data_IF_697712976414
#
_entry.id   IF_697712976414
#
_cell.length_a   1.000
_cell.length_b   1.000
_cell.length_c   1.000
_cell.angle_alpha   90.00
_cell.angle_beta   90.00
_cell.angle_gamma   90.00
#
_symmetry.space_group_name_H-M   'P 1'
#
loop_
_entity.id
_entity.type
_entity.pdbx_description
1 polymer ?
#
# COMPACT_ATOMS: atom_id res chain seq x y z
N UNK A 1 -5.02 9.02 -3.43
CA UNK A 1 -5.72 9.50 -1.82
C UNK A 1 -6.36 8.90 -1.73
N UNK A 2 -6.85 7.78 -0.72
CA UNK A 2 -7.65 7.09 -0.25
C UNK A 2 -8.55 8.09 0.97
N UNK A 3 -9.86 8.74 0.71
CA UNK A 3 -10.60 9.64 1.16
C UNK A 3 -11.12 8.58 2.63
N UNK A 4 -10.34 8.39 3.49
CA UNK A 4 -10.94 7.55 4.46
C UNK A 4 -12.39 8.72 5.23
N UNK A 5 -13.48 8.42 4.87
CA UNK A 5 -14.64 9.18 5.67
C UNK A 5 -15.01 8.54 6.87
N UNK A 6 -13.66 8.53 7.93
CA UNK A 6 -13.88 8.49 9.30
C UNK A 6 -14.62 9.90 9.63
N UNK A 7 -15.38 10.04 10.66
CA UNK A 7 -15.71 11.32 10.95
C UNK A 7 -14.26 11.80 12.02
N UNK A 8 -13.51 13.03 11.46
CA UNK A 8 -12.26 13.11 12.26
C UNK A 8 -13.11 13.92 13.78
N UNK A 9 -13.24 12.65 15.17
CA UNK A 9 -13.27 13.14 16.49
C UNK A 9 -11.85 14.28 16.23
N UNK A 10 -11.99 15.18 16.65
CA UNK A 10 -10.51 15.86 16.86
C UNK A 10 -10.28 16.01 18.33
N UNK A 11 -11.15 15.96 19.16
CA UNK A 11 -10.86 15.37 20.40
C UNK A 11 -10.70 14.27 21.16
N UNK A 12 -10.84 13.34 20.17
CA UNK A 12 -10.17 11.78 20.35
C UNK A 12 -8.92 11.87 19.91
N UNK A 13 -8.37 12.27 18.81
CA UNK A 13 -7.02 12.28 17.91
C UNK A 13 -5.73 13.48 19.55
N UNK A 14 -6.70 13.99 20.07
CA UNK A 14 -5.86 15.24 21.24
C UNK A 14 -5.67 14.19 22.29
N UNK A 15 -6.36 13.69 22.85
CA UNK A 15 -6.01 12.66 23.71
C UNK A 15 -5.32 11.69 23.45
N UNK A 16 -4.49 11.09 21.99
CA UNK A 16 -3.66 10.09 22.38
C UNK A 16 -2.36 11.13 21.82
N UNK A 17 -2.19 12.33 20.93
CA UNK A 17 -1.34 13.54 20.97
C UNK A 17 -1.24 13.88 22.54
N UNK A 18 -1.75 13.89 23.39
CA UNK A 18 -1.32 14.40 24.84
C UNK A 18 -0.55 13.69 25.13
N UNK A 19 -0.23 12.44 25.12
CA UNK A 19 0.05 11.05 26.17
C UNK A 19 1.29 11.02 24.89
N UNK A 20 1.40 11.15 23.49
CA UNK A 20 2.95 10.79 22.50
C UNK A 20 3.59 12.04 22.95
N UNK A 21 3.02 13.04 22.90
CA UNK A 21 3.78 14.40 22.92
C UNK A 21 4.15 14.57 24.11
N UNK A 22 3.72 13.83 25.45
CA UNK A 22 4.24 13.86 26.84
C UNK A 22 5.10 13.16 26.75
N UNK A 23 5.99 12.21 25.98
CA UNK A 23 6.63 10.52 25.63
C UNK A 23 7.70 11.53 25.10
N UNK A 24 7.76 12.18 23.91
CA UNK A 24 8.47 12.99 22.77
C UNK A 24 9.14 13.79 23.61
N UNK A 25 8.60 14.62 24.70
CA UNK A 25 8.85 15.73 25.33
C UNK A 25 10.36 14.80 27.00
N UNK A 26 9.65 13.88 27.07
CA UNK A 26 10.52 13.07 28.36
C UNK A 26 11.60 12.56 27.19
N UNK A 27 11.38 12.36 25.93
CA UNK A 27 12.75 11.26 25.03
C UNK A 27 12.89 9.86 25.54
N UNK A 28 11.48 9.35 25.25
CA UNK A 28 10.83 8.07 24.95
C UNK A 28 10.63 7.55 23.87
N UNK A 29 12.00 6.54 23.85
CA UNK A 29 11.59 5.97 22.71
C UNK A 29 11.03 4.82 22.17
N UNK A 30 11.27 4.23 20.88
CA UNK A 30 9.95 2.97 20.62
C UNK A 30 10.62 2.06 21.76
N UNK A 31 11.48 1.73 21.69
CA UNK A 31 12.00 0.70 22.94
C UNK A 31 10.89 0.78 23.94
N UNK A 32 11.47 2.07 24.62
CA UNK A 32 10.71 2.19 26.14
C UNK A 32 9.10 1.97 25.64
N UNK A 33 8.86 2.90 24.53
CA UNK A 33 6.69 2.56 24.07
C UNK A 33 6.33 1.10 24.27
N UNK A 34 7.35 0.31 23.50
CA UNK A 34 6.92 -1.08 23.68
C UNK A 34 7.17 -1.88 24.40
N UNK A 35 7.83 -1.48 25.83
CA UNK A 35 7.99 -2.16 27.55
C UNK A 35 6.66 -1.75 27.98
N UNK A 36 6.41 -0.42 27.93
CA UNK A 36 5.55 0.38 28.73
C UNK A 36 4.06 0.18 27.88
N UNK A 37 3.68 0.06 26.93
CA UNK A 37 2.33 0.14 26.14
C UNK A 37 1.22 -0.13 27.06
N UNK A 38 1.06 -0.87 28.23
CA UNK A 38 -0.11 -1.16 28.64
C UNK A 38 -0.47 -0.56 29.46
N UNK A 39 1.11 0.44 30.19
CA UNK A 39 0.61 1.84 31.20
C UNK A 39 0.46 2.81 30.09
N UNK A 40 0.50 2.79 29.05
CA UNK A 40 0.38 4.18 28.07
C UNK A 40 -0.83 3.64 27.42
N UNK A 41 -1.74 2.50 27.04
CA UNK A 41 -2.87 1.83 26.97
C UNK A 41 -3.60 2.61 27.95
N UNK A 42 -3.33 2.04 29.73
CA UNK A 42 -4.22 2.91 30.39
C UNK A 42 -3.95 4.40 30.57
N UNK A 43 -3.06 4.92 30.28
CA UNK A 43 -3.40 6.22 30.40
C UNK A 43 -3.90 7.04 29.34
N UNK A 44 -4.08 6.57 28.15
CA UNK A 44 -4.99 6.93 27.43
C UNK A 44 -6.34 7.15 27.23
N UNK A 45 -6.54 5.84 27.95
CA UNK A 45 -7.80 5.74 28.29
C UNK A 45 -8.52 6.35 29.61
N UNK A 46 -7.45 6.58 30.78
CA UNK A 46 -7.76 7.57 31.70
C UNK A 46 -8.08 9.07 31.05
N UNK A 47 -7.33 9.30 29.99
CA UNK A 47 -7.42 10.84 29.77
C UNK A 47 -9.09 10.89 28.44
N UNK A 48 -9.41 9.46 27.68
CA UNK A 48 -10.10 9.93 26.82
C UNK A 48 -11.44 10.03 28.09
N UNK A 49 -11.55 9.07 29.28
CA UNK A 49 -12.50 9.36 30.10
C UNK A 49 -12.90 10.65 30.91
N UNK A 50 -11.58 11.60 30.68
CA UNK A 50 -11.62 12.56 31.87
C UNK A 50 -12.38 13.71 30.74
N UNK A 51 -12.27 13.02 29.10
CA UNK A 51 -12.59 13.93 27.94
C UNK A 51 -14.03 13.60 27.60
N UNK A 52 -14.46 12.81 28.25
CA UNK A 52 -15.79 12.51 28.29
C UNK A 52 -16.16 11.45 26.88
N UNK A 53 -15.05 10.79 26.48
CA UNK A 53 -15.37 10.04 25.20
C UNK A 53 -15.32 8.93 25.40
N UNK A 54 -14.97 8.31 26.87
CA UNK A 54 -15.58 6.99 26.67
C UNK A 54 -16.31 6.81 28.84
N UNK A 55 -17.20 5.62 28.66
CA UNK A 55 -17.78 5.73 29.61
C UNK A 55 -16.98 3.95 30.59
N UNK A 56 -16.30 3.49 29.74
CA UNK A 56 -15.89 2.02 30.25
C UNK A 56 -13.92 2.52 29.57
N UNK A 57 -13.47 2.92 31.19
CA UNK A 57 -11.63 3.23 30.62
C UNK A 57 -10.94 1.68 30.85
N UNK A 58 -11.86 0.79 31.11
CA UNK A 58 -10.43 -0.71 31.41
C UNK A 58 -10.93 -1.26 29.83
N UNK A 59 -12.43 -1.28 29.51
CA UNK A 59 -12.60 -2.09 28.11
C UNK A 59 -11.80 -1.26 27.06
N UNK A 60 -11.81 0.47 27.02
CA UNK A 60 -10.96 0.65 26.41
C UNK A 60 -9.27 0.48 26.56
N UNK A 61 -8.49 0.72 27.69
CA UNK A 61 -7.68 0.30 27.84
C UNK A 61 -7.05 -0.67 26.76
N UNK A 62 -8.11 -1.82 27.13
CA UNK A 62 -7.53 -3.44 26.60
C UNK A 62 -7.59 -3.02 24.86
N UNK A 63 -8.64 -2.49 24.43
CA UNK A 63 -9.09 -2.06 23.26
C UNK A 63 -7.52 -1.07 22.45
N UNK A 64 -7.00 -0.30 23.19
CA UNK A 64 -5.44 0.09 22.91
C UNK A 64 -4.72 -0.44 23.20
N UNK A 65 -4.27 -1.36 24.24
CA UNK A 65 -2.96 -2.90 24.31
C UNK A 65 -3.23 -3.35 22.95
N UNK A 66 -4.33 -3.89 22.49
CA UNK A 66 -5.01 -4.36 21.34
C UNK A 66 -4.28 -3.75 19.94
N UNK A 67 -4.35 -2.47 20.05
CA UNK A 67 -3.83 -1.57 18.69
C UNK A 67 -2.75 -1.45 18.70
N UNK A 68 -1.62 -0.99 20.42
CA UNK A 68 -0.41 -1.11 20.25
C UNK A 68 0.40 -2.14 19.96
N UNK A 69 -0.27 -3.67 19.72
CA UNK A 69 0.67 -4.66 19.57
C UNK A 69 0.42 -4.78 17.87
N UNK A 70 -0.84 -4.83 17.75
CA UNK A 70 -0.16 -4.37 16.10
C UNK A 70 0.19 -3.47 14.98
N UNK A 71 0.26 -2.35 15.74
CA UNK A 71 1.00 -0.77 15.47
C UNK A 71 2.36 -1.45 15.96
N UNK A 72 3.19 -2.10 16.54
CA UNK A 72 4.19 -2.87 16.93
C UNK A 72 4.88 -3.84 15.51
N UNK A 73 3.93 -4.02 15.41
CA UNK A 73 4.23 -5.54 14.32
C UNK A 73 4.39 -4.72 12.96
N UNK A 74 3.67 -3.53 12.52
CA UNK A 74 4.13 -2.87 11.70
C UNK A 74 5.06 -2.20 11.72
N UNK A 75 5.71 -1.37 12.83
CA UNK A 75 6.80 -0.73 12.69
C UNK A 75 8.03 -1.32 12.86
N UNK A 76 7.80 -2.89 13.74
CA UNK A 76 8.93 -3.71 13.46
C UNK A 76 9.20 -4.12 11.82
N UNK A 77 8.24 -4.70 11.30
CA UNK A 77 8.56 -4.75 9.75
C UNK A 77 8.56 -3.84 8.35
N UNK A 78 8.65 -2.36 9.42
CA UNK A 78 8.96 -1.01 8.55
C UNK A 78 10.48 -0.81 8.74
N UNK A 79 10.83 -1.04 9.90
CA UNK A 79 12.07 -0.88 10.45
C UNK A 79 12.63 -1.95 11.63
N UNK A 80 13.04 -3.04 10.18
CA UNK A 80 13.56 -4.52 11.12
C UNK A 80 15.04 -4.20 12.11
N UNK A 81 15.63 -2.98 11.15
CA UNK A 81 16.73 -2.45 11.89
C UNK A 81 17.36 -1.07 11.57
N UNK A 82 17.46 -0.46 12.89
CA UNK A 82 17.86 1.24 12.68
C UNK A 82 19.39 0.95 11.89
N UNK A 83 19.09 1.00 10.63
CA UNK A 83 20.54 1.53 9.85
C UNK A 83 20.56 2.49 8.70
N UNK A 84 21.32 2.84 8.54
CA UNK A 84 20.59 3.86 7.32
C UNK A 84 20.23 3.65 5.88
N UNK A 85 20.38 2.16 5.54
CA UNK A 85 19.70 2.18 3.91
C UNK A 85 18.13 1.78 4.74
N UNK A 86 17.67 1.04 5.75
CA UNK A 86 16.24 1.15 6.17
C UNK A 86 16.18 2.43 6.42
N UNK A 87 15.99 3.01 6.65
CA UNK A 87 16.09 4.60 7.16
C UNK A 87 15.94 5.24 5.85
N UNK A 88 16.58 5.56 4.69
CA UNK A 88 16.55 5.51 3.79
C UNK A 88 15.36 5.61 2.62
N UNK A 89 15.39 4.28 2.78
CA UNK A 89 14.06 3.55 2.10
C UNK A 89 12.33 4.09 2.71
N UNK A 90 12.65 4.09 4.34
CA UNK A 90 11.62 4.39 4.76
C UNK A 90 11.37 6.10 4.17
N UNK A 91 12.34 6.62 4.53
CA UNK A 91 12.45 8.33 4.25
C UNK A 91 12.38 8.11 2.38
N UNK A 92 12.19 7.58 2.22
CA UNK A 92 11.85 7.68 0.27
C UNK A 92 10.03 6.72 0.33
N UNK A 93 10.17 6.24 1.16
CA UNK A 93 8.52 5.74 0.97
C UNK A 93 7.48 6.42 1.21
N UNK A 94 7.79 7.00 2.85
CA UNK A 94 7.14 8.02 3.39
C UNK A 94 6.98 9.87 2.41
N UNK A 95 8.17 10.04 1.84
CA UNK A 95 8.15 11.13 0.85
C UNK A 95 7.36 11.73 0.47
N UNK A 96 6.57 13.04 0.44
CA UNK A 96 5.52 13.54 -0.33
C UNK A 96 5.55 13.30 -1.68
N UNK A 97 6.43 13.40 -2.55
CA UNK A 97 6.23 12.97 -3.91
C UNK A 97 6.46 11.68 -4.38
N UNK A 98 6.42 10.38 -3.08
CA UNK A 98 6.38 9.19 -4.12
C UNK A 98 4.67 8.80 -3.95
N UNK A 99 4.57 8.27 -5.68
CA UNK A 99 3.35 7.85 -6.01
C UNK A 99 2.81 6.84 -5.10
N UNK A 100 3.53 5.69 -4.84
CA UNK A 100 3.28 4.49 -4.02
C UNK A 100 4.26 4.16 -2.69
N UNK A 101 4.20 4.26 -1.45
CA UNK A 101 4.80 3.87 -0.46
C UNK A 101 5.03 2.47 -0.66
N UNK A 102 4.09 1.66 -0.66
CA UNK A 102 4.35 0.07 -0.97
C UNK A 102 4.62 -0.40 -1.66
N UNK A 103 5.11 0.17 -3.34
CA UNK A 103 6.24 -0.26 -4.27
C UNK A 103 7.46 0.15 -3.48
N UNK A 104 7.74 0.92 -3.06
CA UNK A 104 8.92 1.51 -2.13
C UNK A 104 9.38 0.67 -1.42
N UNK A 105 8.47 -0.08 -0.63
CA UNK A 105 8.90 -1.00 0.44
C UNK A 105 9.30 -2.19 -0.17
N UNK A 106 7.98 -2.45 -0.99
CA UNK A 106 8.01 -4.27 -1.75
C UNK A 106 9.88 -4.14 -2.21
N UNK A 107 10.01 -3.27 -2.96
CA UNK A 107 11.40 -2.73 -3.76
C UNK A 107 12.22 -3.90 -2.40
N UNK A 108 12.40 -3.25 -1.33
CA UNK A 108 13.21 -3.18 -0.33
C UNK A 108 13.56 -4.40 -0.05
N UNK A 109 12.49 -5.14 0.25
CA UNK A 109 11.97 -6.48 0.70
C UNK A 109 10.96 -6.53 2.07
N UNK A 110 10.28 -5.50 2.40
CA UNK A 110 9.70 -4.92 3.00
C UNK A 110 8.11 -5.34 2.78
N UNK A 111 7.50 -6.52 3.31
CA UNK A 111 6.56 -6.25 2.98
C UNK A 111 5.37 -6.73 4.60
N UNK A 112 4.41 -5.73 4.61
CA UNK A 112 3.47 -4.82 5.43
C UNK A 112 2.48 -5.09 5.25
N UNK A 113 1.95 -5.57 4.07
CA UNK A 113 0.21 -5.89 3.81
C UNK A 113 -0.31 -6.83 4.70
N UNK A 114 0.48 -7.83 5.24
CA UNK A 114 -0.20 -8.52 6.18
C UNK A 114 -0.74 -8.24 7.77
N UNK A 115 0.43 -6.98 7.91
CA UNK A 115 -0.01 -6.54 9.44
C UNK A 115 -0.82 -5.52 9.09
N UNK A 116 -0.96 -4.40 7.90
CA UNK A 116 -1.67 -4.11 8.21
C UNK A 116 -3.26 -4.31 7.92
N UNK A 117 -3.41 -5.61 7.12
CA UNK A 117 -4.41 -5.50 7.15
C UNK A 117 -4.94 -6.75 8.38
N UNK A 118 -4.22 -7.09 9.13
CA UNK A 118 -5.04 -7.83 10.79
C UNK A 118 -5.19 -6.59 10.97
N UNK A 119 -4.82 -4.94 11.10
CA UNK A 119 -4.74 -4.16 11.71
C UNK A 119 -6.60 -3.77 11.23
N UNK A 120 -7.01 -3.26 9.83
CA UNK A 120 -7.91 -3.10 9.07
C UNK A 120 -8.77 -4.18 9.67
N UNK A 121 -8.82 -5.42 9.68
CA UNK A 121 -9.68 -6.07 10.38
C UNK A 121 -10.45 -6.13 12.07
N UNK A 122 -8.98 -5.52 12.99
CA UNK A 122 -9.06 -4.79 14.37
C UNK A 122 -9.65 -3.93 13.99
N UNK A 123 -9.44 -2.50 13.07
CA UNK A 123 -10.56 -1.35 13.60
C UNK A 123 -11.65 -1.83 13.26
N UNK A 124 -12.14 -2.33 11.96
CA UNK A 124 -13.48 -3.39 11.69
C UNK A 124 -14.34 -3.93 13.19
N UNK A 125 -13.48 -4.75 13.41
CA UNK A 125 -13.85 -5.36 15.01
C UNK A 125 -14.58 -4.19 16.26
N UNK A 126 -13.36 -3.58 16.20
CA UNK A 126 -13.83 -2.27 17.58
C UNK A 126 -14.65 -1.52 16.66
N UNK A 127 -14.60 -0.97 15.65
CA UNK A 127 -16.19 -0.09 14.60
C UNK A 127 -17.54 -0.92 14.68
N UNK A 128 -17.63 -1.89 15.29
CA UNK A 128 -18.79 -2.87 14.90
C UNK A 128 -19.25 -2.77 13.26
N UNK A 129 -18.57 -2.21 12.71
CA UNK A 129 -18.44 -2.32 10.85
C UNK A 129 -18.24 -3.90 10.56
N UNK A 130 -19.44 -4.48 9.31
CA UNK A 130 -18.84 -5.53 8.82
C UNK A 130 -17.84 -5.21 8.26
N UNK A 131 -16.32 -5.50 7.75
CA UNK A 131 -15.64 -5.47 7.19
C UNK A 131 -16.29 -5.79 5.78
N UNK A 132 -16.86 -5.01 4.54
CA UNK A 132 -16.72 -5.34 3.77
C UNK A 132 -15.83 -5.80 3.29
N UNK A 133 -14.84 -7.35 2.65
CA UNK A 133 -14.53 -7.51 1.75
C UNK A 133 -14.24 -6.63 1.01
N UNK A 134 -12.78 -5.91 0.74
CA UNK A 134 -12.46 -4.82 0.12
C UNK A 134 -12.11 -6.20 -1.11
N UNK A 135 -12.48 -6.29 -2.03
CA UNK A 135 -12.20 -7.00 -3.38
C UNK A 135 -10.66 -7.35 -3.23
N UNK A 136 -10.06 -8.37 -2.80
CA UNK A 136 -8.91 -8.62 -2.53
C UNK A 136 -8.44 -8.08 -3.33
N UNK A 137 -7.45 -7.03 -3.94
CA UNK A 137 -6.42 -6.72 -4.80
C UNK A 137 -5.84 -7.92 -4.79
N UNK A 138 -5.50 -8.74 -5.13
CA UNK A 138 -4.94 -9.68 -5.29
C UNK A 138 -3.45 -9.33 -5.55
N UNK A 139 -2.66 -9.26 -4.31
CA UNK A 139 -1.51 -8.39 -3.97
C UNK A 139 -1.02 -8.57 -5.74
N UNK A 140 -0.98 -7.51 -6.26
CA UNK A 140 -0.35 -6.97 -7.44
C UNK A 140 1.30 -8.12 -7.55
N UNK A 141 1.41 -9.12 -7.96
CA UNK A 141 2.62 -9.50 -8.20
C UNK A 141 3.26 -8.37 -9.06
N UNK A 142 3.72 -7.59 -8.33
CA UNK A 142 4.70 -6.68 -9.40
C UNK A 142 5.31 -7.44 -10.44
N UNK A 143 5.82 -8.83 -9.87
CA UNK A 143 6.75 -9.76 -10.75
C UNK A 143 5.70 -10.34 -11.99
N UNK A 144 4.99 -10.10 -11.70
CA UNK A 144 3.65 -10.18 -12.97
C UNK A 144 3.79 -9.25 -13.74
N UNK A 145 3.68 -7.86 -13.35
CA UNK A 145 3.26 -6.85 -14.21
C UNK A 145 4.67 -6.39 -14.89
N UNK A 146 5.65 -6.43 -14.35
CA UNK A 146 7.16 -6.31 -14.67
C UNK A 146 7.43 -7.27 -15.64
N UNK A 147 7.12 -8.64 -15.58
CA UNK A 147 7.62 -9.87 -16.33
C UNK A 147 6.64 -9.58 -17.88
N UNK A 148 5.08 -9.02 -17.58
CA UNK A 148 4.35 -8.77 -19.17
C UNK A 148 5.15 -7.68 -19.63
N UNK A 149 4.97 -6.41 -18.66
CA UNK A 149 5.77 -5.36 -19.69
C UNK A 149 7.23 -5.63 -19.89
N UNK A 150 8.00 -6.82 -19.90
CA UNK A 150 9.04 -6.87 -20.52
C UNK A 150 8.70 -7.85 -21.79
N UNK A 151 7.71 -8.66 -21.65
CA UNK A 151 7.04 -9.26 -23.26
C UNK A 151 6.44 -8.29 -24.33
N UNK A 152 5.65 -7.21 -23.35
CA UNK A 152 5.62 -5.89 -24.37
C UNK A 152 6.81 -5.03 -25.01
N UNK A 153 8.02 -5.04 -24.47
CA UNK A 153 8.34 -4.77 -24.60
C UNK A 153 9.48 -5.76 -25.83
N UNK A 154 9.27 -6.89 -25.72
CA UNK A 154 9.92 -7.99 -26.58
C UNK A 154 8.97 -7.68 -27.62
N UNK A 155 7.93 -7.61 -27.89
CA UNK A 155 6.81 -7.77 -29.12
C UNK A 155 7.62 -6.51 -29.53
N UNK A 156 7.45 -5.89 -28.88
CA UNK A 156 7.74 -3.71 -29.54
C UNK A 156 9.26 -3.75 -29.88
N UNK A 157 10.26 -4.53 -29.60
CA UNK A 157 11.31 -4.71 -30.51
C UNK A 157 11.74 -5.46 -31.33
N UNK A 158 10.62 -6.67 -31.36
CA UNK A 158 10.17 -7.66 -32.33
C UNK A 158 9.32 -6.84 -34.18
N UNK A 159 8.21 -6.11 -33.57
CA UNK A 159 8.04 -5.30 -34.37
C UNK A 159 9.02 -4.19 -34.77
N UNK A 160 9.44 -3.40 -33.99
CA UNK A 160 11.17 -2.46 -34.77
C UNK A 160 11.78 -3.51 -36.02
N UNK A 161 12.05 -4.54 -35.49
CA UNK A 161 13.11 -5.25 -36.51
C UNK A 161 12.23 -5.81 -37.58
N UNK A 162 10.94 -5.29 -37.69
CA UNK A 162 10.30 -5.90 -38.41
C UNK A 162 9.44 -4.44 -39.58
N UNK A 163 10.19 -3.40 -38.66
CA UNK A 163 10.18 -2.36 -39.90
C UNK A 163 8.52 -1.77 -39.39
N UNK A 164 7.77 -2.21 -38.29
CA UNK A 164 6.12 -1.61 -37.52
C UNK A 164 5.42 -2.27 -39.06
N UNK A 165 5.51 -3.10 -40.07
CA UNK A 165 5.18 -3.59 -41.22
C UNK A 165 3.74 -4.15 -40.40
N UNK A 166 2.47 -3.45 -41.83
CA UNK A 166 1.00 -3.50 -40.95
C UNK A 166 0.72 -5.02 -40.40
N UNK A 167 1.18 -5.88 -41.52
CA UNK A 167 0.90 -7.34 -41.07
C UNK A 167 1.53 -7.99 -39.95
N UNK A 168 2.75 -7.12 -39.53
CA UNK A 168 3.72 -7.43 -38.10
C UNK A 168 2.63 -7.01 -36.91
N UNK A 169 2.19 -5.68 -37.48
CA UNK A 169 1.11 -4.76 -36.02
C UNK A 169 0.02 -5.35 -36.24
N UNK A 170 -0.38 -5.91 -37.22
CA UNK A 170 -1.73 -6.68 -37.05
C UNK A 170 -1.88 -8.20 -36.60
N UNK A 171 -0.80 -8.70 -36.67
CA UNK A 171 -0.53 -10.41 -35.63
C UNK A 171 -0.29 -9.84 -34.40
N UNK A 172 0.47 -8.93 -33.98
CA UNK A 172 0.73 -8.49 -32.35
C UNK A 172 -0.91 -8.22 -31.94
N UNK A 173 -1.24 -7.43 -32.81
CA UNK A 173 -3.20 -6.96 -31.98
C UNK A 173 -3.93 -8.08 -32.10
N UNK A 174 -4.21 -9.02 -32.54
CA UNK A 174 -4.38 -10.06 -32.12
C UNK A 174 -4.08 -11.04 -31.12
N UNK A 175 -2.79 -10.92 -30.73
CA UNK A 175 -2.03 -11.59 -29.89
C UNK A 175 -2.27 -11.37 -28.39
N UNK A 176 -2.58 -9.85 -28.54
CA UNK A 176 -2.56 -8.90 -27.53
C UNK A 176 -4.49 -9.16 -26.79
N UNK A 177 -5.02 -9.21 -27.77
CA UNK A 177 -6.97 -8.98 -28.05
C UNK A 177 -7.14 -10.65 -27.29
N UNK A 178 -6.10 -11.94 -27.74
CA UNK A 178 -6.44 -13.20 -27.06
C UNK A 178 -6.01 -13.18 -25.59
N UNK A 179 -5.25 -11.94 -25.40
CA UNK A 179 -4.68 -11.82 -23.97
C UNK A 179 -5.53 -11.37 -23.21
N UNK A 180 -6.40 -10.01 -23.69
CA UNK A 180 -7.08 -9.45 -23.05
C UNK A 180 -8.51 -10.12 -22.51
N UNK A 181 -8.89 -10.84 -23.53
CA UNK A 181 -10.01 -11.62 -23.47
C UNK A 181 -9.72 -12.96 -22.32
N UNK A 182 -8.48 -13.21 -21.76
CA UNK A 182 -7.72 -14.48 -21.09
C UNK A 182 -7.89 -13.83 -19.47
N UNK A 183 -7.31 -11.87 -19.96
CA UNK A 183 -7.04 -11.67 -18.81
C UNK A 183 -8.53 -11.32 -18.10
N UNK A 184 -9.64 -10.75 -19.03
CA UNK A 184 -10.75 -10.41 -18.54
C UNK A 184 -11.57 -11.34 -17.88
N UNK A 185 -11.64 -12.69 -18.12
CA UNK A 185 -12.00 -13.93 -17.65
C UNK A 185 -11.74 -13.75 -15.86
N UNK A 186 -10.21 -13.59 -15.74
CA UNK A 186 -9.46 -13.66 -14.63
C UNK A 186 -10.27 -12.62 -13.64
N UNK A 187 -10.60 -11.29 -14.16
CA UNK A 187 -10.57 -10.26 -13.48
C UNK A 187 -9.26 -9.30 -13.24
N UNK A 188 -8.15 -9.74 -13.74
CA UNK A 188 -7.22 -8.93 -13.56
C UNK A 188 -7.15 -7.40 -14.04
N UNK A 189 -7.57 -6.01 -13.00
CA UNK A 189 -7.70 -4.79 -13.69
C UNK A 189 -6.49 -4.01 -14.41
N UNK A 190 -4.93 -4.71 -14.02
CA UNK A 190 -4.02 -3.73 -14.22
C UNK A 190 -3.18 -4.06 -15.00
N UNK A 191 -3.19 -5.68 -15.38
CA UNK A 191 -2.90 -6.03 -16.56
C UNK A 191 -3.33 -5.85 -17.71
N UNK A 192 -4.57 -6.15 -17.95
CA UNK A 192 -5.83 -5.42 -18.69
C UNK A 192 -5.36 -3.87 -19.09
N UNK A 193 -5.67 -3.11 -18.38
CA UNK A 193 -4.68 -1.71 -18.32
C UNK A 193 -3.59 -1.63 -19.36
N UNK A 194 -2.49 -2.23 -18.64
CA UNK A 194 -1.35 -2.53 -19.38
C UNK A 194 -1.67 -2.93 -20.85
N UNK A 195 -2.00 -3.70 -20.98
CA UNK A 195 -2.34 -4.55 -22.72
C UNK A 195 -2.88 -3.68 -23.57
N UNK A 196 -3.94 -2.84 -22.85
CA UNK A 196 -5.15 -2.57 -23.25
C UNK A 196 -4.35 -1.19 -23.64
N UNK A 197 -3.61 -0.45 -22.56
CA UNK A 197 -2.60 0.63 -23.16
C UNK A 197 -1.87 0.85 -24.00
N UNK A 198 -1.17 -0.27 -24.13
CA UNK A 198 0.31 -0.91 -25.02
C UNK A 198 -0.77 -0.72 -26.50
N UNK A 199 -2.04 -1.59 -26.57
CA UNK A 199 -2.77 -2.17 -27.56
C UNK A 199 -2.69 -0.70 -28.42
N UNK A 200 -3.82 0.38 -27.77
CA UNK A 200 -3.79 1.62 -27.87
C UNK A 200 -3.04 2.49 -28.75
N UNK A 201 -1.83 2.42 -28.23
CA UNK A 201 -0.72 2.70 -29.00
C UNK A 201 -0.11 2.53 -29.96
N UNK A 202 0.06 0.88 -30.10
CA UNK A 202 0.08 0.24 -31.30
C UNK A 202 -1.16 0.52 -32.64
N UNK A 203 -2.75 0.75 -32.41
CA UNK A 203 -3.29 1.32 -33.06
C UNK A 203 -2.96 2.05 -33.34
N UNK A 204 -2.65 3.51 -33.01
CA UNK A 204 -2.29 4.29 -32.68
C UNK A 204 -1.34 4.93 -34.26
N UNK A 205 -0.14 3.71 -34.28
CA UNK A 205 1.23 3.45 -34.75
C UNK A 205 2.39 4.64 -33.69
N UNK A 206 2.04 4.58 -32.34
CA UNK A 206 2.51 5.61 -31.47
C UNK A 206 3.65 4.85 -31.11
N UNK A 207 4.53 4.25 -31.23
CA UNK A 207 5.66 3.21 -31.62
C UNK A 207 6.83 3.81 -29.99
N UNK A 208 6.89 5.04 -30.12
CA UNK A 208 7.77 6.14 -29.31
C UNK A 208 6.93 6.00 -28.24
N UNK A 209 5.94 6.47 -28.02
CA UNK A 209 5.23 6.43 -26.54
C UNK A 209 4.72 5.13 -26.50
N UNK A 210 4.88 4.20 -27.43
CA UNK A 210 4.22 2.21 -26.48
C UNK A 210 6.23 2.27 -25.73
N UNK A 211 7.04 2.40 -26.42
CA UNK A 211 7.92 2.56 -25.75
C UNK A 211 8.13 2.67 -24.72
N UNK A 212 7.95 4.15 -23.98
CA UNK A 212 7.74 5.19 -23.06
C UNK A 212 7.21 4.40 -21.70
N UNK A 213 5.66 4.01 -22.28
CA UNK A 213 4.78 3.83 -21.68
C UNK A 213 4.91 2.71 -20.72
N UNK A 214 6.08 1.81 -21.99
CA UNK A 214 6.09 0.33 -20.90
C UNK A 214 7.42 0.41 -19.91
N UNK A 215 8.39 1.17 -20.58
CA UNK A 215 9.82 2.12 -19.92
C UNK A 215 9.36 2.21 -18.46
N UNK A 216 8.21 3.02 -18.39
CA UNK A 216 8.32 3.71 -17.09
C UNK A 216 7.12 3.05 -16.25
N UNK A 217 7.01 1.80 -16.72
CA UNK A 217 6.60 0.35 -15.55
C UNK A 217 7.40 -0.74 -15.46
N UNK A 218 9.03 -0.47 -16.51
CA UNK A 218 9.31 -1.69 -15.86
C UNK A 218 10.26 -1.30 -14.76
#
# INVERSE_FOLDING_TARGET
MAYHTGVHNVQSAKTVEEVMNALYYNKRDYAYIKENYKRLAKAIAKQAHYDNLTTDPEKTAKVMEKAFEKTFKIIDKLLPEVNEENLEVLGRAIHMNTDDPFVVLRNAGIDVEPELEEFRQFLAEISGKRVEERPRFRGVNTADLTLETHKLLGILNGLKFADYSEKAVGRALRELDARVEELMGKKNLELLGLYLGFQRLLERRDFERAEEFLRELS
#
